data_IF_230534427068
#
_entry.id   IF_230534427068
#
_cell.length_a   1.000
_cell.length_b   1.000
_cell.length_c   1.000
_cell.angle_alpha   90.00
_cell.angle_beta   90.00
_cell.angle_gamma   90.00
#
_symmetry.space_group_name_H-M   'P 1'
#
loop_
_entity.id
_entity.type
_entity.pdbx_description
1 polymer ?
#
# COMPACT_ATOMS: atom_id res chain seq x y z
N UNK A 1 9.95 -16.08 -2.57
CA UNK A 1 8.42 -15.92 -2.77
C UNK A 1 7.75 -15.94 -1.85
N UNK A 2 7.33 -14.42 -1.79
CA UNK A 2 6.96 -13.54 -1.39
C UNK A 2 6.03 -14.05 -0.18
N UNK A 3 5.61 -13.69 0.97
CA UNK A 3 4.33 -14.28 1.63
C UNK A 3 3.25 -13.08 1.62
N UNK A 4 3.56 -12.14 0.81
CA UNK A 4 2.34 -11.02 0.81
C UNK A 4 1.73 -11.49 -0.76
N UNK A 5 2.38 -12.45 -1.27
CA UNK A 5 1.52 -12.86 -2.79
C UNK A 5 0.57 -13.73 -2.48
N UNK A 6 1.05 -14.67 -1.70
CA UNK A 6 -0.35 -15.22 -1.34
C UNK A 6 -1.46 -15.34 -0.48
N UNK A 7 -1.40 -14.04 0.02
CA UNK A 7 -2.35 -13.56 0.75
C UNK A 7 -3.47 -13.08 0.26
N UNK A 8 -2.82 -11.84 -0.75
CA UNK A 8 -3.27 -10.65 -1.84
C UNK A 8 -4.16 -11.94 -2.72
N UNK A 9 -3.78 -12.69 -3.51
CA UNK A 9 -4.02 -13.75 -4.55
C UNK A 9 -5.71 -14.48 -3.97
N UNK A 10 -5.58 -15.12 -2.42
CA UNK A 10 -6.77 -15.19 -2.02
C UNK A 10 -7.87 -14.07 -1.48
N UNK A 11 -7.58 -12.78 -1.43
CA UNK A 11 -7.83 -11.92 -0.87
C UNK A 11 -8.64 -10.71 -1.74
N UNK A 12 -8.47 -11.05 -3.07
CA UNK A 12 -9.13 -10.30 -3.90
C UNK A 12 -10.26 -10.24 -4.55
N UNK A 13 -11.14 -11.37 -4.31
CA UNK A 13 -12.58 -11.35 -4.67
C UNK A 13 -12.85 -10.52 -3.53
N UNK A 14 -13.07 -10.30 -2.44
CA UNK A 14 -13.45 -9.41 -1.00
C UNK A 14 -12.93 -8.13 -0.84
N UNK A 15 -11.80 -7.73 -1.70
CA UNK A 15 -10.58 -6.66 -1.12
C UNK A 15 -12.12 -5.38 -1.44
N UNK A 16 -12.22 -5.30 -2.67
CA UNK A 16 -13.04 -3.87 -2.71
C UNK A 16 -14.13 -3.87 -1.43
N UNK A 17 -15.26 -4.85 -1.08
CA UNK A 17 -16.06 -5.05 -0.40
C UNK A 17 -15.20 -4.82 1.38
N UNK A 18 -14.60 -5.01 1.33
CA UNK A 18 -13.62 -4.77 2.84
C UNK A 18 -13.25 -3.15 2.89
N UNK A 19 -12.97 -2.84 2.00
CA UNK A 19 -11.87 -1.57 1.80
C UNK A 19 -12.91 -0.34 1.52
N UNK A 20 -14.13 -0.51 0.96
CA UNK A 20 -14.78 1.04 0.13
C UNK A 20 -15.46 1.46 1.68
N UNK A 21 -15.61 0.66 2.52
CA UNK A 21 -16.18 1.45 4.15
C UNK A 21 -14.89 1.96 4.76
N UNK A 22 -14.01 1.55 4.54
CA UNK A 22 -12.84 2.82 5.27
C UNK A 22 -11.88 4.04 4.95
N UNK A 23 -13.29 4.68 4.05
CA UNK A 23 -12.56 6.03 3.69
C UNK A 23 -11.51 6.63 4.46
N UNK A 24 -10.41 6.64 3.68
CA UNK A 24 -9.03 7.04 4.69
C UNK A 24 -8.28 8.10 4.23
N UNK A 25 -8.81 8.71 3.35
CA UNK A 25 -8.61 10.12 2.66
C UNK A 25 -7.27 10.03 1.87
N UNK A 26 -6.88 8.87 1.25
CA UNK A 26 -5.84 8.93 0.89
C UNK A 26 -5.46 9.01 -0.88
N UNK A 27 -7.12 8.82 -1.45
CA UNK A 27 -7.01 9.02 -2.84
C UNK A 27 -6.95 9.93 -3.31
N UNK A 28 -7.95 11.15 -2.58
CA UNK A 28 -7.72 12.66 -3.25
C UNK A 28 -6.20 12.84 -3.22
N UNK A 29 -5.15 12.93 -1.97
CA UNK A 29 -3.81 13.10 -1.98
C UNK A 29 -3.27 12.26 -2.64
N UNK A 30 -3.14 11.39 -3.64
CA UNK A 30 -2.15 10.61 -4.37
C UNK A 30 -2.80 11.59 -6.04
N UNK A 31 -4.27 11.20 -5.93
CA UNK A 31 -4.97 11.96 -7.01
C UNK A 31 -3.86 13.44 -7.59
N UNK A 32 -3.99 13.97 -6.28
CA UNK A 32 -3.90 15.32 -6.44
C UNK A 32 -2.47 15.77 -6.46
N UNK A 33 -1.84 15.07 -6.38
CA UNK A 33 -0.14 14.61 -6.73
C UNK A 33 -0.16 14.50 -7.72
N UNK A 34 -0.29 13.51 -8.38
CA UNK A 34 -0.37 12.85 -9.95
C UNK A 34 -0.48 14.06 -10.86
N UNK A 35 -1.83 14.73 -10.45
CA UNK A 35 -2.15 15.68 -11.13
C UNK A 35 -1.06 17.15 -11.49
N UNK A 36 -0.54 17.55 -10.38
CA UNK A 36 0.51 18.35 -10.24
C UNK A 36 2.04 18.07 -11.23
N UNK A 37 2.15 16.71 -11.93
CA UNK A 37 3.95 16.52 -12.02
C UNK A 37 3.40 16.98 -13.72
N UNK A 38 4.38 16.72 -14.77
CA UNK A 38 4.50 16.74 -15.84
C UNK A 38 4.97 15.56 -16.52
N UNK A 39 4.65 14.74 -16.52
CA UNK A 39 5.15 13.15 -17.32
C UNK A 39 4.08 11.61 -16.24
N UNK A 40 4.74 11.13 -16.51
CA UNK A 40 3.76 9.62 -16.35
C UNK A 40 3.96 9.42 -14.94
N UNK A 41 3.09 8.52 -13.98
CA UNK A 41 2.82 8.27 -12.59
C UNK A 41 2.69 6.55 -12.52
N UNK A 42 3.76 6.09 -12.18
CA UNK A 42 3.71 4.50 -11.63
C UNK A 42 3.10 4.57 -9.90
N UNK A 43 2.01 3.65 -10.18
CA UNK A 43 1.59 3.00 -8.41
C UNK A 43 1.89 1.45 -8.44
N UNK A 44 2.64 1.73 -7.31
CA UNK A 44 3.14 0.46 -6.34
C UNK A 44 2.01 0.00 -5.91
N UNK A 45 1.94 -1.41 -6.06
CA UNK A 45 0.99 -2.30 -5.16
C UNK A 45 -0.30 -1.44 -5.82
N UNK A 46 -0.77 -1.76 -7.14
CA UNK A 46 -1.95 -1.18 -7.55
C UNK A 46 -3.49 -1.92 -7.14
N UNK A 47 -2.98 -3.09 -7.00
CA UNK A 47 -4.23 -4.00 -6.35
C UNK A 47 -4.76 -4.24 -7.44
N UNK A 48 -6.44 -4.06 -6.83
CA UNK A 48 -7.47 -4.15 -7.41
C UNK A 48 -8.02 -2.87 -8.21
N UNK A 49 -7.57 -1.93 -7.83
CA UNK A 49 -7.34 -0.28 -8.75
C UNK A 49 -8.05 0.93 -7.41
N UNK A 50 -7.81 0.74 -6.94
CA UNK A 50 -8.79 1.78 -5.52
C UNK A 50 -8.32 2.97 -6.24
N UNK A 51 -7.18 3.35 -6.02
CA UNK A 51 -6.40 4.76 -6.49
C UNK A 51 -6.22 4.82 -7.92
N UNK A 52 -5.55 3.99 -8.84
CA UNK A 52 -5.06 4.03 -9.81
C UNK A 52 -6.06 3.80 -11.25
N UNK A 53 -7.69 3.57 -10.66
CA UNK A 53 -8.42 3.99 -11.79
C UNK A 53 -8.95 5.19 -11.71
N UNK A 54 -8.65 5.50 -10.45
CA UNK A 54 -9.17 7.16 -10.34
C UNK A 54 -8.42 8.11 -11.10
N UNK A 55 -6.94 8.05 -11.09
CA UNK A 55 -5.25 7.75 -12.06
C UNK A 55 -6.15 8.46 -13.12
N UNK A 56 -6.31 7.31 -13.63
CA UNK A 56 -6.98 7.26 -14.70
C UNK A 56 -8.12 8.16 -15.45
N UNK A 57 -8.96 8.36 -14.33
CA UNK A 57 -10.22 8.80 -14.37
C UNK A 57 -9.94 10.44 -14.78
N UNK A 58 -8.77 10.65 -13.66
CA UNK A 58 -8.41 12.36 -13.59
C UNK A 58 -7.42 12.27 -15.19
N UNK A 59 -7.19 11.50 -15.99
CA UNK A 59 -6.51 11.86 -17.27
C UNK A 59 -5.04 11.76 -16.75
N UNK A 60 -4.51 11.07 -15.95
CA UNK A 60 -2.84 11.00 -15.70
C UNK A 60 -2.56 9.88 -16.47
N UNK A 61 -1.56 10.18 -17.06
CA UNK A 61 -0.43 8.81 -17.90
C UNK A 61 -0.10 7.98 -16.85
N UNK A 62 -1.10 6.81 -16.02
CA UNK A 62 -0.76 6.14 -15.31
C UNK A 62 -0.29 4.56 -15.70
N UNK A 63 0.39 4.38 -14.77
CA UNK A 63 1.23 2.60 -14.65
C UNK A 63 0.86 2.08 -13.52
N UNK A 64 0.87 0.58 -13.59
CA UNK A 64 0.69 -0.11 -11.88
C UNK A 64 1.42 -1.14 -11.97
N UNK A 65 1.77 -1.70 -10.97
CA UNK A 65 2.65 -3.13 -10.90
C UNK A 65 1.78 -3.51 -9.59
N UNK A 66 1.91 -4.77 -9.32
CA UNK A 66 1.29 -5.46 -8.18
C UNK A 66 1.82 -6.52 -8.49
N UNK A 67 2.49 -7.15 -7.17
CA UNK A 67 2.81 -8.63 -7.08
C UNK A 67 1.97 -10.16 -7.26
N UNK A 68 0.09 -9.45 -7.04
CA UNK A 68 -0.98 -10.54 -7.65
C UNK A 68 -1.31 -10.25 -8.76
N UNK A 69 -1.20 -11.61 -9.57
CA UNK A 69 -2.20 -11.02 -11.20
C UNK A 69 -3.50 -11.21 -10.98
N UNK A 70 -4.16 -12.26 -9.49
CA UNK A 70 -5.65 -12.17 -9.32
C UNK A 70 -6.46 -10.52 -9.65
N UNK A 71 -5.23 -9.59 -8.43
CA UNK A 71 -5.89 -8.47 -7.74
C UNK A 71 -5.57 -7.62 -9.35
N UNK A 72 -4.68 -7.58 -10.40
CA UNK A 72 -4.49 -7.05 -11.66
C UNK A 72 -5.48 -7.43 -12.22
N UNK A 73 -5.88 -8.67 -12.39
CA UNK A 73 -7.34 -9.03 -13.38
C UNK A 73 -8.46 -8.37 -12.46
N UNK A 74 -8.79 -8.32 -11.10
CA UNK A 74 -9.98 -7.47 -10.54
C UNK A 74 -10.16 -6.01 -11.46
N UNK A 75 -8.68 -5.48 -11.55
CA UNK A 75 -8.81 -4.10 -11.96
C UNK A 75 -8.64 -3.87 -13.13
N UNK A 76 -8.11 -4.75 -14.04
CA UNK A 76 -9.35 -4.56 -15.74
C UNK A 76 -10.17 -4.98 -15.72
N UNK A 77 -10.41 -5.81 -15.56
CA UNK A 77 -12.26 -5.75 -15.62
C UNK A 77 -13.19 -4.38 -14.81
N UNK A 78 -12.57 -4.16 -13.81
CA UNK A 78 -13.09 -2.58 -13.12
C UNK A 78 -12.86 -1.30 -14.47
N UNK A 79 -11.64 -1.92 -14.82
CA UNK A 79 -11.23 -0.92 -16.24
C UNK A 79 -12.24 -0.67 -17.11
N UNK A 80 -12.04 -2.17 -17.81
CA UNK A 80 -12.93 -2.20 -18.93
C UNK A 80 -14.31 -1.83 -18.78
N UNK A 81 -15.00 -1.97 -17.19
CA UNK A 81 -16.93 -1.47 -17.07
C UNK A 81 -16.75 -0.15 -17.27
N UNK A 82 -15.51 0.22 -16.60
CA UNK A 82 -15.55 1.98 -16.83
C UNK A 82 -15.11 2.88 -18.08
N UNK A 83 -14.65 1.82 -18.96
CA UNK A 83 -14.19 2.42 -20.32
C UNK A 83 -12.62 2.91 -20.51
N UNK A 84 -12.03 2.63 -19.38
CA UNK A 84 -10.58 2.62 -19.07
C UNK A 84 -9.61 1.63 -20.02
N UNK A 85 -8.28 1.86 -20.29
CA UNK A 85 -7.33 0.95 -20.54
C UNK A 85 -6.32 1.19 -19.78
N UNK A 86 -6.35 0.07 -18.65
CA UNK A 86 -5.17 0.04 -17.94
C UNK A 86 -3.78 -0.11 -18.76
N UNK A 87 -2.49 0.33 -18.16
CA UNK A 87 -1.41 -0.12 -18.18
C UNK A 87 -0.63 -0.82 -17.03
N UNK A 88 -1.37 -1.79 -16.37
CA UNK A 88 -1.01 -2.48 -15.50
C UNK A 88 0.58 -4.29 -16.00
N UNK A 89 1.09 -4.12 -15.22
CA UNK A 89 1.63 -6.04 -14.67
C UNK A 89 1.78 -6.45 -13.96
N UNK A 90 2.30 -7.78 -13.66
CA UNK A 90 3.16 -8.08 -12.32
C UNK A 90 4.57 -8.30 -12.01
N UNK A 91 4.64 -7.38 -11.23
CA UNK A 91 6.21 -7.27 -10.96
C UNK A 91 6.08 -7.36 -9.36
N UNK A 92 7.58 -7.53 -8.65
CA UNK A 92 7.99 -7.60 -7.32
C UNK A 92 8.32 -5.96 -7.06
N UNK A 93 8.32 -5.49 -6.22
CA UNK A 93 8.45 -3.70 -6.19
C UNK A 93 9.94 -3.47 -5.58
N UNK A 94 10.55 -4.87 -5.57
CA UNK A 94 12.24 -4.69 -4.65
C UNK A 94 12.94 -5.17 -6.00
N UNK A 95 12.03 -5.51 -7.00
CA UNK A 95 12.95 -6.48 -8.67
C UNK A 95 12.10 -5.83 -9.31
N UNK A 96 11.88 -4.61 -10.24
CA UNK A 96 11.16 -4.58 -11.55
C UNK A 96 11.85 -3.93 -12.64
N UNK A 97 12.07 -3.88 -14.05
CA UNK A 97 12.58 -2.77 -15.09
C UNK A 97 11.57 -2.29 -15.36
N UNK A 98 11.65 -0.51 -14.76
CA UNK A 98 10.70 0.59 -15.43
C UNK A 98 10.50 0.03 -16.46
N UNK A 99 9.15 0.56 -17.22
CA UNK A 99 9.32 0.39 -18.58
C UNK A 99 9.40 1.82 -19.05
N UNK A 100 9.78 2.83 -18.30
CA UNK A 100 10.01 4.38 -18.67
C UNK A 100 10.74 4.82 -17.53
N UNK A 101 10.94 6.30 -17.41
CA UNK A 101 11.06 7.30 -16.39
C UNK A 101 9.84 7.76 -16.44
N UNK A 102 9.34 7.43 -14.94
CA UNK A 102 8.04 8.08 -14.29
C UNK A 102 8.35 9.59 -13.44
N UNK A 103 7.61 10.36 -13.42
CA UNK A 103 7.37 11.42 -12.68
C UNK A 103 7.45 12.15 -11.25
N UNK A 104 6.63 10.58 -11.00
CA UNK A 104 5.74 10.65 -10.04
C UNK A 104 5.85 8.97 -9.77
N UNK A 105 6.43 8.36 -8.36
CA UNK A 105 6.26 6.62 -8.21
C UNK A 105 5.21 6.70 -6.56
N UNK A 106 3.88 6.65 -6.87
CA UNK A 106 3.18 6.81 -5.40
C UNK A 106 3.37 5.06 -4.99
N UNK A 107 3.17 4.44 -3.28
CA UNK A 107 3.01 3.51 -2.68
C UNK A 107 2.13 3.47 -2.14
N UNK A 108 0.70 3.68 -2.22
CA UNK A 108 -0.22 3.85 -1.18
C UNK A 108 -0.51 2.52 -0.46
N UNK A 109 -1.75 2.96 0.51
CA UNK A 109 -2.25 2.19 1.47
C UNK A 109 -1.03 1.27 2.19
N UNK A 110 -0.18 1.71 2.34
CA UNK A 110 1.32 1.01 3.75
C UNK A 110 1.99 -0.38 2.48
N UNK A 111 1.94 0.02 1.56
CA UNK A 111 2.45 -1.55 0.89
C UNK A 111 3.91 -1.44 1.05
N UNK A 112 4.63 -0.49 1.11
CA UNK A 112 5.58 -0.63 1.60
C UNK A 112 6.15 -1.09 2.71
N UNK A 113 5.54 -1.57 3.49
CA UNK A 113 5.89 -2.13 5.07
C UNK A 113 5.96 -3.70 4.96
N UNK A 114 5.22 -4.14 3.42
CA UNK A 114 5.31 -5.43 3.14
C UNK A 114 6.81 -6.19 3.04
N UNK A 115 7.83 -4.84 2.79
CA UNK A 115 9.15 -5.20 2.65
C UNK A 115 9.69 -5.60 4.49
N UNK A 116 9.59 -7.00 4.77
CA UNK A 116 10.13 -7.01 6.23
C UNK A 116 11.34 -6.62 6.31
N UNK A 117 12.30 -7.11 5.52
CA UNK A 117 13.96 -7.38 5.72
C UNK A 117 14.43 -5.57 5.28
N UNK A 118 15.21 -5.06 6.04
CA UNK A 118 16.32 -3.66 6.02
C UNK A 118 16.81 -4.11 4.42
N UNK A 119 16.99 -5.48 3.75
CA UNK A 119 17.54 -5.52 2.47
C UNK A 119 16.56 -5.45 1.45
N UNK A 120 15.24 -5.95 1.52
CA UNK A 120 14.00 -5.46 0.65
C UNK A 120 13.52 -4.22 0.59
N UNK A 121 13.38 -3.28 1.88
CA UNK A 121 12.66 -1.99 2.10
C UNK A 121 14.06 -0.99 1.12
N UNK A 122 15.02 -1.75 0.85
CA UNK A 122 16.95 -0.81 0.58
C UNK A 122 16.36 -1.16 -1.48
N UNK A 123 15.89 -2.21 -1.76
CA UNK A 123 15.83 -2.92 -2.60
C UNK A 123 14.81 -1.77 -3.41
N UNK A 124 13.81 -1.77 -2.64
CA UNK A 124 12.07 -1.27 -3.19
C UNK A 124 12.61 0.44 -3.53
N UNK A 125 13.24 0.87 -2.63
CA UNK A 125 13.37 2.55 -2.17
C UNK A 125 14.75 2.68 -3.57
N UNK A 126 15.27 1.89 -3.80
CA UNK A 126 16.54 1.71 -4.67
C UNK A 126 15.74 1.53 -6.04
N UNK A 127 14.88 0.36 -6.68
CA UNK A 127 13.89 0.73 -7.57
C UNK A 127 13.18 1.68 -7.81
N UNK A 128 12.75 2.12 -6.95
CA UNK A 128 11.78 3.51 -7.24
C UNK A 128 12.38 5.07 -7.57
N UNK A 129 13.63 4.95 -7.21
CA UNK A 129 14.82 5.89 -7.26
C UNK A 129 14.83 5.56 -8.63
N UNK A 130 15.39 4.71 -9.45
CA UNK A 130 15.90 4.30 -10.39
C UNK A 130 14.89 4.52 -11.68
N UNK A 131 13.32 4.26 -11.29
CA UNK A 131 12.28 4.52 -11.69
C UNK A 131 11.62 5.75 -12.36
N UNK A 132 12.19 6.80 -11.28
CA UNK A 132 12.12 7.93 -11.66
C UNK A 132 12.87 8.57 -12.13
N UNK A 133 12.61 10.11 -13.00
CA UNK A 133 13.20 10.68 -13.73
C UNK A 133 14.14 11.67 -12.84
N UNK A 134 15.42 12.87 -13.32
CA UNK A 134 15.53 13.74 -12.73
C UNK A 134 14.97 14.50 -11.86
N UNK A 135 14.15 14.80 -12.13
CA UNK A 135 12.90 15.67 -10.96
C UNK A 135 11.64 14.95 -10.37
N UNK A 136 11.64 13.75 -10.47
CA UNK A 136 10.83 12.74 -9.97
C UNK A 136 11.21 12.49 -8.65
N UNK A 137 9.75 12.56 -8.12
CA UNK A 137 9.20 11.87 -6.59
C UNK A 137 8.79 11.02 -6.65
N UNK A 138 8.83 10.10 -5.02
CA UNK A 138 8.12 9.39 -4.44
C UNK A 138 6.86 9.78 -3.32
N UNK A 139 5.70 8.92 -3.05
CA UNK A 139 4.68 9.43 -2.49
C UNK A 139 4.43 8.15 -1.76
N UNK A 140 4.43 7.75 -0.11
CA UNK A 140 4.07 6.61 -0.01
C UNK A 140 3.69 7.50 1.42
N UNK A 141 2.66 6.20 2.44
CA UNK A 141 2.60 6.36 3.43
C UNK A 141 2.77 5.21 4.58
N UNK A 142 3.00 4.76 5.53
CA UNK A 142 2.45 3.72 6.53
C UNK A 142 2.08 4.05 7.87
N UNK A 143 1.52 3.69 9.03
CA UNK A 143 1.41 4.27 10.46
C UNK A 143 2.47 4.34 10.69
N UNK A 144 2.31 5.01 12.24
CA UNK A 144 2.94 5.44 13.21
C UNK A 144 2.99 4.46 14.11
N UNK A 145 3.68 3.10 14.47
CA UNK A 145 4.04 2.29 15.14
C UNK A 145 3.77 2.59 16.65
N UNK A 146 2.14 2.64 17.11
CA UNK A 146 1.69 3.42 18.67
C UNK A 146 2.17 1.97 19.60
N UNK A 147 2.89 2.72 20.32
CA UNK A 147 2.32 1.48 21.42
C UNK A 147 1.52 1.35 22.37
N UNK A 148 0.45 2.58 22.50
CA UNK A 148 -0.92 2.58 23.42
C UNK A 148 -1.40 0.99 22.30
N UNK A 149 -1.47 1.42 20.88
CA UNK A 149 -2.09 0.54 19.64
C UNK A 149 -1.72 -1.07 20.26
N UNK A 150 -0.35 -0.99 20.04
CA UNK A 150 0.17 -2.37 20.02
C UNK A 150 -0.25 -3.12 21.83
N UNK A 151 0.18 -2.15 22.84
CA UNK A 151 -0.46 -2.70 24.34
C UNK A 151 -1.94 -3.16 24.28
N UNK A 152 -2.94 -1.97 23.62
CA UNK A 152 -4.54 -2.40 24.40
C UNK A 152 -5.23 -3.14 23.02
N UNK A 153 -4.46 -3.16 21.61
CA UNK A 153 -5.30 -4.07 20.68
C UNK A 153 -4.21 -5.31 19.99
N UNK A 154 -3.09 -5.74 20.26
CA UNK A 154 -2.53 -6.86 19.73
C UNK A 154 -2.47 -8.27 20.61
N UNK A 155 -3.19 -8.99 20.02
CA UNK A 155 -3.64 -10.35 20.25
C UNK A 155 -5.13 -10.37 20.21
N UNK A 156 -5.86 -9.40 20.62
CA UNK A 156 -7.06 -9.10 20.79
C UNK A 156 -7.86 -9.13 19.20
N UNK A 157 -8.90 -9.49 18.80
CA UNK A 157 -9.65 -9.89 17.61
C UNK A 157 -10.38 -8.79 17.23
N UNK A 158 -9.72 -7.97 16.41
CA UNK A 158 -10.78 -6.84 15.63
C UNK A 158 -12.17 -7.44 14.36
N UNK A 159 -13.26 -7.10 14.65
CA UNK A 159 -13.71 -7.74 14.05
C UNK A 159 -14.92 -6.04 13.08
N UNK A 160 -14.65 -6.89 11.70
CA UNK A 160 -15.81 -5.44 10.66
C UNK A 160 -16.56 -6.67 10.15
N UNK A 161 -17.53 -5.87 9.36
CA UNK A 161 -18.32 -6.43 8.53
C UNK A 161 -18.56 -5.81 7.00
N UNK A 162 -18.97 -6.91 6.37
CA UNK A 162 -19.10 -5.62 4.62
C UNK A 162 -20.37 -6.89 4.17
N UNK A 163 -20.90 -6.02 3.40
CA UNK A 163 -22.07 -6.91 2.36
C UNK A 163 -21.77 -7.05 0.54
N UNK A 164 -21.51 -8.27 0.49
CA UNK A 164 -21.24 -8.57 -1.21
C UNK A 164 -22.49 -9.12 -1.39
N UNK A 165 -23.00 -9.28 -2.58
CA UNK A 165 -24.58 -9.79 -3.12
C UNK A 165 -25.12 -9.61 -2.33
N UNK A 166 -25.36 -8.76 -1.19
CA UNK A 166 -26.72 -9.19 -0.62
C UNK A 166 -26.53 -9.98 0.59
N UNK A 167 -25.47 -10.58 1.02
CA UNK A 167 -24.56 -11.51 1.68
C UNK A 167 -24.39 -10.93 2.34
N UNK A 168 -23.87 -10.79 4.02
CA UNK A 168 -23.09 -10.19 5.14
C UNK A 168 -21.81 -11.22 5.26
N UNK A 169 -20.92 -10.92 5.66
CA UNK A 169 -19.18 -11.18 5.89
C UNK A 169 -19.09 -10.93 7.09
N UNK A 170 -18.56 -11.13 7.97
CA UNK A 170 -17.39 -11.35 9.04
C UNK A 170 -15.81 -11.11 8.64
N UNK A 171 -15.45 -10.12 8.71
CA UNK A 171 -14.09 -10.10 8.87
C UNK A 171 -13.54 -10.15 10.12
N UNK A 172 -12.60 -11.24 10.37
CA UNK A 172 -11.81 -10.79 11.90
C UNK A 172 -10.51 -11.17 12.01
N UNK A 173 -9.62 -9.27 11.70
CA UNK A 173 -8.11 -9.78 12.27
C UNK A 173 -7.53 -9.91 13.89
N UNK A 174 -6.38 -10.70 13.56
CA UNK A 174 -5.83 -10.52 15.18
C UNK A 174 -4.50 -10.35 14.87
N UNK A 175 -4.04 -9.10 15.16
CA UNK A 175 -2.81 -8.94 14.44
C UNK A 175 -1.70 -9.04 16.25
N UNK A 176 -0.46 -9.65 16.44
CA UNK A 176 0.56 -9.72 17.07
C UNK A 176 1.61 -9.49 16.91
N UNK A 177 2.69 -9.41 17.54
CA UNK A 177 4.36 -9.15 17.41
C UNK A 177 4.83 -10.38 17.34
N UNK A 178 5.25 -10.72 16.33
CA UNK A 178 5.75 -12.16 15.99
C UNK A 178 7.37 -12.10 16.49
N UNK A 179 7.76 -11.13 16.15
CA UNK A 179 9.60 -10.46 16.22
C UNK A 179 9.69 -9.19 17.29
N UNK A 180 9.98 -9.27 18.27
CA UNK A 180 10.28 -7.78 18.87
C UNK A 180 11.33 -6.59 18.35
N UNK A 181 12.43 -7.78 18.35
CA UNK A 181 13.66 -7.27 17.51
C UNK A 181 14.08 -6.96 16.19
N UNK A 182 13.42 -7.40 15.19
CA UNK A 182 13.24 -7.16 14.12
C UNK A 182 12.25 -6.65 13.57
N UNK A 183 11.15 -5.87 14.87
CA UNK A 183 10.41 -5.76 14.72
C UNK A 183 8.89 -6.11 13.58
N UNK A 184 8.62 -7.16 13.40
CA UNK A 184 7.89 -7.66 12.86
C UNK A 184 6.65 -8.26 13.44
N UNK A 185 5.61 -7.81 12.67
CA UNK A 185 4.28 -8.09 13.22
C UNK A 185 3.72 -8.90 11.97
N UNK A 186 2.33 -9.67 12.91
CA UNK A 186 2.15 -11.14 12.12
C UNK A 186 0.48 -10.54 12.33
N UNK A 187 -0.43 -10.50 11.29
CA UNK A 187 -1.80 -10.77 11.10
C UNK A 187 -2.07 -11.63 10.27
N UNK A 188 -3.21 -11.99 11.14
CA UNK A 188 -3.77 -13.55 10.53
C UNK A 188 -5.58 -12.84 10.45
N UNK A 189 -5.81 -13.00 9.62
CA UNK A 189 -7.19 -12.66 8.59
C UNK A 189 -8.22 -13.96 8.62
N UNK A 190 -9.86 -13.62 9.02
CA UNK A 190 -10.50 -14.70 8.87
C UNK A 190 -12.00 -14.45 7.66
N UNK A 191 -12.53 -14.49 6.95
CA UNK A 191 -13.78 -14.77 6.80
C UNK A 191 -14.62 -15.54 6.64
N UNK A 192 -15.96 -14.91 7.28
CA UNK A 192 -16.86 -15.87 7.23
C UNK A 192 -18.20 -15.35 6.43
N UNK A 193 -18.79 -16.38 6.32
CA UNK A 193 -20.56 -16.00 6.20
C UNK A 193 -21.22 -17.19 7.00
N UNK A 194 -22.38 -17.05 7.52
CA UNK A 194 -22.98 -17.96 8.56
C UNK A 194 -22.30 -19.10 9.00
N UNK A 195 -21.47 -18.62 10.33
CA UNK A 195 -20.67 -18.69 11.10
C UNK A 195 -19.46 -20.12 10.11
N UNK A 196 -19.64 -20.34 8.44
CA UNK A 196 -18.57 -20.70 8.00
C UNK A 196 -17.71 -19.69 7.81
N UNK A 197 -15.96 -20.00 7.64
CA UNK A 197 -14.73 -19.69 7.09
C UNK A 197 -14.66 -20.52 5.99
N UNK A 198 -15.36 -19.16 4.92
CA UNK A 198 -14.79 -19.39 4.02
C UNK A 198 -13.17 -19.11 3.18
N UNK A 199 -12.42 -18.38 4.41
CA UNK A 199 -10.82 -17.96 3.93
C UNK A 199 -10.17 -17.77 5.19
N UNK A 200 -9.13 -17.99 4.86
CA UNK A 200 -7.70 -17.89 6.31
C UNK A 200 -6.37 -17.04 5.69
N UNK A 201 -6.00 -16.16 5.58
CA UNK A 201 -5.18 -15.36 5.53
C UNK A 201 -3.88 -15.03 6.38
N UNK A 202 -3.03 -14.93 6.23
CA UNK A 202 -1.53 -14.71 7.21
C UNK A 202 -0.91 -13.63 6.78
N UNK A 203 -0.76 -12.49 7.00
CA UNK A 203 0.50 -11.67 6.53
C UNK A 203 1.56 -10.84 7.51
N UNK A 204 2.35 -10.48 7.05
CA UNK A 204 2.96 -9.70 7.92
C UNK A 204 3.58 -8.34 7.40
N UNK A 205 3.60 -7.54 8.33
CA UNK A 205 4.24 -6.02 8.17
C UNK A 205 5.40 -6.01 9.37
N UNK A 206 6.49 -4.77 8.75
CA UNK A 206 7.66 -4.19 9.75
C UNK A 206 6.53 -3.31 10.51
N UNK A 207 7.58 -2.76 11.56
CA UNK A 207 7.13 -1.49 12.46
C UNK A 207 8.03 -0.60 12.61
N UNK A 208 7.87 0.21 11.24
CA UNK A 208 9.07 0.86 10.73
C UNK A 208 9.22 2.90 11.40
N UNK A 209 10.08 2.92 12.15
CA UNK A 209 10.07 4.60 12.65
C UNK A 209 10.33 5.74 12.27
N UNK A 210 10.00 6.81 12.51
CA UNK A 210 10.33 7.89 11.36
C UNK A 210 12.14 7.94 11.09
N UNK A 211 12.83 7.76 12.27
CA UNK A 211 14.45 7.68 12.01
C UNK A 211 14.47 6.82 11.19
N UNK A 212 14.32 5.26 11.48
CA UNK A 212 14.98 4.24 10.22
C UNK A 212 14.29 4.49 9.25
N UNK A 213 13.51 5.04 8.93
CA UNK A 213 12.67 5.63 7.33
C UNK A 213 14.11 6.92 7.04
N UNK A 214 13.87 7.72 7.73
CA UNK A 214 14.61 8.92 7.26
C UNK A 214 16.25 8.16 6.72
N UNK A 215 16.97 7.40 8.01
CA UNK A 215 18.22 6.29 7.77
C UNK A 215 17.83 5.58 5.74
N UNK A 216 16.88 5.15 5.67
CA UNK A 216 16.48 4.34 4.32
C UNK A 216 16.68 5.22 3.37
N UNK A 217 16.18 6.26 3.19
CA UNK A 217 15.81 7.48 2.54
C UNK A 217 17.56 7.94 2.06
N UNK A 218 18.11 8.50 3.29
CA UNK A 218 19.42 8.42 3.22
C UNK A 218 20.31 7.97 2.40
N UNK A 219 20.56 6.84 3.09
CA UNK A 219 20.91 5.68 2.09
C UNK A 219 20.61 4.79 1.01
N UNK A 220 19.85 5.03 0.75
CA UNK A 220 19.09 4.93 -1.05
C UNK A 220 19.32 5.75 -2.11
N UNK A 221 19.59 7.00 -1.86
CA UNK A 221 20.14 8.19 -2.59
C UNK A 221 19.03 9.01 -2.97
N UNK A 222 17.87 9.81 -2.00
CA UNK A 222 17.04 10.04 -1.77
C UNK A 222 17.64 11.87 -1.55
N UNK A 223 17.30 12.83 -2.75
CA UNK A 223 18.40 14.01 -2.18
C UNK A 223 17.46 15.26 -1.24
N UNK A 224 16.12 14.43 -1.49
CA UNK A 224 15.01 15.74 0.26
C UNK A 224 14.11 14.79 0.34
N UNK A 225 13.28 15.23 1.75
CA UNK A 225 12.15 13.94 1.95
C UNK A 225 11.61 15.36 2.64
N UNK A 226 9.70 15.27 2.86
CA UNK A 226 8.93 15.67 3.65
C UNK A 226 8.47 14.38 4.39
N UNK A 227 7.66 14.69 5.93
CA UNK A 227 6.78 13.52 6.32
C UNK A 227 5.74 14.26 7.05
N UNK A 228 4.05 14.11 6.84
CA UNK A 228 3.59 14.73 7.18
C UNK A 228 2.47 13.74 8.22
N UNK A 229 1.77 13.63 8.74
CA UNK A 229 0.61 12.96 10.02
C UNK A 229 -0.32 12.68 9.63
N UNK A 230 -0.51 13.00 8.41
CA UNK A 230 -1.42 12.69 7.45
C UNK A 230 -1.85 13.15 6.04
N UNK A 231 -3.07 12.80 5.44
CA UNK A 231 -2.96 12.97 4.24
C UNK A 231 -3.34 14.50 4.08
N UNK A 232 -4.00 15.28 4.97
CA UNK A 232 -3.79 16.91 4.88
C UNK A 232 -2.72 17.81 5.05
N UNK A 233 -1.68 16.83 5.20
CA UNK A 233 -0.34 17.53 5.22
C UNK A 233 0.10 18.30 6.45
N UNK A 234 -0.87 17.67 7.75
CA UNK A 234 -0.69 17.74 8.53
C UNK A 234 0.75 17.29 9.33
N UNK A 235 1.39 18.84 10.42
CA UNK A 235 2.80 18.18 11.17
C UNK A 235 2.93 16.68 11.54
N UNK A 236 4.34 16.09 11.24
CA UNK A 236 4.56 14.85 11.75
C UNK A 236 4.78 15.27 13.52
N UNK A 237 3.54 15.19 14.40
CA UNK A 237 3.91 15.62 15.83
C UNK A 237 3.27 13.98 15.90
N UNK A 238 3.99 14.16 17.84
CA UNK A 238 3.27 13.07 18.35
C UNK A 238 1.69 12.85 18.67
N UNK A 239 1.39 11.15 18.88
CA UNK A 239 0.01 11.37 18.39
C UNK A 239 -1.00 11.45 16.52
N UNK A 240 0.21 11.64 16.14
CA UNK A 240 -0.05 11.40 14.87
C UNK A 240 -0.08 9.70 14.05
N UNK A 241 -1.37 9.21 13.38
CA UNK A 241 -1.96 8.29 13.14
C UNK A 241 -0.98 7.32 11.54
N UNK A 242 -0.65 8.40 11.26
CA UNK A 242 0.00 7.91 9.66
C UNK A 242 1.09 8.49 9.12
N UNK A 243 2.37 8.33 8.90
CA UNK A 243 3.35 8.90 8.04
C UNK A 243 3.03 8.83 6.45
N UNK A 244 2.77 9.71 6.22
CA UNK A 244 2.69 10.20 4.41
C UNK A 244 3.99 10.89 4.30
N UNK A 245 5.01 10.36 3.33
CA UNK A 245 5.98 10.89 2.67
C UNK A 245 6.28 11.20 1.21
N UNK A 246 6.67 12.30 0.82
CA UNK A 246 7.28 12.75 -0.02
C UNK A 246 8.48 12.59 -0.24
N UNK A 247 9.40 12.37 -1.26
CA UNK A 247 10.90 12.26 -1.32
C UNK A 247 11.29 12.24 -2.83
N UNK A 248 12.27 13.12 -2.82
CA UNK A 248 12.71 13.91 -4.21
C UNK A 248 14.36 12.96 -4.71
N UNK A 249 14.02 12.75 -5.79
CA UNK A 249 15.31 12.00 -6.53
C UNK A 249 16.61 12.16 -6.22
#
# INVERSE_FOLDING_TARGET
MHAAKGFFDKWAAFYDDDYEEQAIGDVEFYVDLARRVDGSVLEVGCGTGRIYLELLQAGVDAYGIDISEEMLDVLKRKAADAGLTPNVWQADMTDFTPQREYALVIVPFRTFLHNITVADQQAALQNFHQALGSDGRLALNFFVPSFEVICENYGEPETRTFTQDGKEYVVTDVTDIENEIEQIVKAERTVKHDDEVLQEATFRLTLISKTEFELLLETTGWSNWTGYGGFEREPLDDGAKEMVWIAEK
#
